data_IF_916630946889
#
_entry.id   IF_916630946889
#
_cell.length_a   1.000
_cell.length_b   1.000
_cell.length_c   1.000
_cell.angle_alpha   90.00
_cell.angle_beta   90.00
_cell.angle_gamma   90.00
#
_symmetry.space_group_name_H-M   'P 1'
#
loop_
_entity.id
_entity.type
_entity.pdbx_description
1 polymer ?
#
# COMPACT_ATOMS: atom_id res chain seq x y z
N UNK A 1 63.08 -18.84 46.12
CA UNK A 1 61.86 -18.09 46.01
C UNK A 1 60.64 -18.80 45.06
N UNK A 2 59.73 -19.40 45.67
CA UNK A 2 59.32 -20.42 44.66
C UNK A 2 57.98 -19.88 44.13
N UNK A 3 57.49 -19.66 42.55
CA UNK A 3 56.30 -19.31 41.84
C UNK A 3 55.20 -18.99 42.55
N UNK A 4 54.40 -18.13 42.17
CA UNK A 4 52.73 -18.60 41.56
C UNK A 4 51.90 -16.98 41.86
N UNK A 5 51.01 -16.82 40.81
CA UNK A 5 50.48 -15.51 40.83
C UNK A 5 49.81 -15.23 39.08
N UNK A 6 49.71 -16.24 38.46
CA UNK A 6 47.93 -16.22 38.00
C UNK A 6 47.53 -15.35 36.78
N UNK A 7 47.28 -15.65 35.85
CA UNK A 7 46.98 -15.09 34.76
C UNK A 7 45.61 -14.98 34.39
N UNK A 8 44.67 -13.75 34.74
CA UNK A 8 43.57 -13.95 33.94
C UNK A 8 43.13 -12.80 32.74
N UNK A 9 43.94 -13.30 31.46
CA UNK A 9 42.90 -12.48 30.54
C UNK A 9 41.54 -12.54 30.61
N UNK A 10 40.69 -11.55 30.56
CA UNK A 10 39.27 -10.91 29.90
C UNK A 10 39.08 -9.94 29.01
N UNK A 11 39.55 -9.98 28.07
CA UNK A 11 39.01 -9.23 26.90
C UNK A 11 37.24 -9.62 26.90
N UNK A 12 36.97 -8.24 26.76
CA UNK A 12 35.35 -7.90 26.69
C UNK A 12 35.53 -7.20 25.77
N UNK A 13 35.30 -7.59 24.18
CA UNK A 13 34.48 -6.95 23.14
C UNK A 13 33.13 -7.02 23.67
N UNK A 14 32.47 -5.99 22.81
CA UNK A 14 31.14 -5.58 22.61
C UNK A 14 29.93 -5.54 23.39
N UNK A 15 29.03 -4.73 23.89
CA UNK A 15 27.72 -4.64 23.68
C UNK A 15 27.32 -3.61 22.59
N UNK A 16 27.34 -4.62 21.78
CA UNK A 16 26.21 -3.51 20.85
C UNK A 16 25.21 -3.26 21.11
N UNK A 17 24.26 -2.15 21.51
CA UNK A 17 22.77 -2.44 21.25
C UNK A 17 22.86 -0.07 20.44
N UNK A 18 22.69 -0.07 19.75
CA UNK A 18 21.75 -0.19 18.90
C UNK A 18 20.62 -0.13 19.52
N UNK A 19 19.98 0.94 20.22
CA UNK A 19 18.56 1.18 19.98
C UNK A 19 18.01 1.42 18.57
N UNK A 20 17.69 0.34 18.61
CA UNK A 20 17.15 0.54 17.35
C UNK A 20 15.30 0.86 17.80
N UNK A 21 14.79 2.02 18.01
CA UNK A 21 13.25 1.99 18.29
C UNK A 21 13.03 1.00 17.07
N UNK A 22 12.35 -0.19 17.14
CA UNK A 22 11.20 -0.83 16.79
C UNK A 22 9.65 -0.33 17.08
N UNK A 23 9.94 0.93 16.22
CA UNK A 23 8.80 1.56 17.10
C UNK A 23 7.54 0.88 16.15
N UNK A 24 7.47 -0.56 17.06
CA UNK A 24 5.96 -0.62 17.34
C UNK A 24 4.79 0.05 17.40
N UNK A 25 4.34 -0.68 16.02
CA UNK A 25 2.59 0.38 15.54
C UNK A 25 1.94 0.54 16.78
N UNK A 26 1.86 1.95 17.18
CA UNK A 26 0.72 2.32 18.08
C UNK A 26 -0.39 2.28 17.40
N UNK A 27 -0.76 0.93 17.75
CA UNK A 27 -2.45 0.45 17.21
C UNK A 27 -3.13 0.70 18.73
N UNK A 28 -2.63 1.06 19.44
CA UNK A 28 -3.95 1.00 21.00
C UNK A 28 -5.09 1.65 20.87
N UNK A 29 -5.00 2.46 19.01
CA UNK A 29 -6.63 3.01 19.22
C UNK A 29 -7.63 1.92 18.28
N UNK A 30 -6.62 1.31 17.20
CA UNK A 30 -7.19 0.12 16.83
C UNK A 30 -8.08 -0.92 16.54
N UNK A 31 -9.51 -1.19 16.40
CA UNK A 31 -9.78 -2.09 16.74
C UNK A 31 -9.25 -3.35 15.97
N UNK A 32 -9.07 -4.40 16.18
CA UNK A 32 -9.28 -5.56 15.13
C UNK A 32 -10.15 -6.43 14.71
N UNK A 33 -10.62 -6.29 13.08
CA UNK A 33 -11.90 -7.07 12.60
C UNK A 33 -11.56 -8.95 12.38
N UNK A 34 -10.39 -9.17 12.56
CA UNK A 34 -10.13 -10.47 12.03
C UNK A 34 -8.50 -11.05 11.97
N UNK A 35 -9.14 -12.03 12.79
CA UNK A 35 -7.41 -13.16 13.19
C UNK A 35 -7.00 -13.52 11.67
N UNK A 36 -6.26 -13.54 11.00
CA UNK A 36 -5.89 -14.43 9.98
C UNK A 36 -4.10 -13.95 9.69
N UNK A 37 -3.27 -14.72 8.95
CA UNK A 37 -1.96 -14.43 8.50
C UNK A 37 -1.87 -12.98 8.89
N UNK A 38 -2.49 -11.84 8.45
CA UNK A 38 -2.34 -10.28 8.55
C UNK A 38 -3.69 -10.10 9.33
N UNK A 39 -3.43 -8.91 9.93
CA UNK A 39 -4.23 -8.42 10.92
C UNK A 39 -4.77 -7.33 9.82
N UNK A 40 -5.98 -7.36 9.96
CA UNK A 40 -6.69 -6.15 9.95
C UNK A 40 -7.41 -5.44 11.14
N UNK A 41 -7.34 -4.07 11.12
CA UNK A 41 -7.86 -3.21 11.72
C UNK A 41 -9.01 -2.32 11.14
N UNK A 42 -10.41 -1.72 11.98
CA UNK A 42 -11.39 -1.25 11.38
C UNK A 42 -10.87 -0.28 10.57
N UNK A 43 -11.90 0.03 9.48
CA UNK A 43 -11.23 1.64 8.23
C UNK A 43 -11.36 2.94 9.29
N UNK A 44 -10.47 3.50 9.60
CA UNK A 44 -10.58 5.01 10.35
C UNK A 44 -10.55 6.24 9.26
N UNK A 45 -10.67 7.41 9.62
CA UNK A 45 -10.42 8.43 8.80
C UNK A 45 -9.10 8.60 8.35
N UNK A 46 -8.65 9.27 7.50
CA UNK A 46 -7.20 9.55 6.63
C UNK A 46 -6.45 10.30 7.82
N UNK A 47 -6.88 11.37 8.36
CA UNK A 47 -5.76 12.02 9.62
C UNK A 47 -5.37 10.40 10.91
N UNK A 48 -6.06 10.08 11.66
CA UNK A 48 -6.01 8.99 12.71
C UNK A 48 -5.24 7.81 11.24
N UNK A 49 -5.18 7.88 10.16
CA UNK A 49 -4.36 6.15 9.74
C UNK A 49 -3.50 6.85 9.95
N UNK A 50 -2.66 8.45 8.98
CA UNK A 50 -1.50 9.20 8.75
C UNK A 50 -0.78 9.16 9.92
N UNK A 51 -1.61 9.14 11.29
CA UNK A 51 -0.43 9.28 12.78
C UNK A 51 -0.29 7.71 13.01
N UNK A 52 -1.21 6.76 12.77
CA UNK A 52 -1.14 5.57 13.02
C UNK A 52 -0.23 4.93 12.56
N UNK A 53 0.11 4.87 11.44
CA UNK A 53 1.25 4.32 10.71
C UNK A 53 3.26 4.75 10.98
N UNK A 54 3.84 3.75 10.74
CA UNK A 54 5.23 4.39 10.78
C UNK A 54 5.50 4.57 9.74
N UNK A 55 5.02 5.27 8.87
CA UNK A 55 5.15 5.80 7.62
C UNK A 55 4.72 6.83 6.94
N UNK A 56 5.26 8.05 6.64
CA UNK A 56 4.72 8.94 6.05
C UNK A 56 3.87 8.69 4.93
N UNK A 57 2.41 9.00 4.97
CA UNK A 57 1.54 8.90 3.66
C UNK A 57 1.01 9.83 3.03
N UNK A 58 1.09 9.85 1.72
CA UNK A 58 0.33 10.79 1.16
C UNK A 58 -1.12 10.14 0.06
N UNK A 59 -1.96 10.75 -0.13
CA UNK A 59 -2.84 9.96 -0.70
C UNK A 59 -3.03 10.85 -1.77
N UNK A 60 -3.44 10.24 -2.62
CA UNK A 60 -3.84 10.52 -4.13
C UNK A 60 -4.95 11.72 -4.28
N UNK A 61 -4.87 13.04 -4.81
CA UNK A 61 -5.21 14.07 -4.99
C UNK A 61 -6.53 14.73 -6.02
N UNK A 62 -6.33 13.06 -6.97
CA UNK A 62 -6.65 13.44 -8.21
C UNK A 62 -7.51 11.86 -8.60
N UNK A 63 -8.65 11.82 -8.42
CA UNK A 63 -9.38 10.52 -8.95
C UNK A 63 -10.61 11.02 -10.37
N UNK A 64 -10.32 10.46 -10.81
CA UNK A 64 -11.33 10.51 -12.42
C UNK A 64 -12.74 10.52 -12.33
N UNK A 65 -13.16 10.52 -11.39
CA UNK A 65 -14.46 10.72 -11.37
C UNK A 65 -14.98 11.50 -9.95
N UNK A 66 -16.14 11.57 -9.71
CA UNK A 66 -16.73 12.03 -8.54
C UNK A 66 -16.93 10.89 -7.61
N UNK A 67 -16.18 11.03 -6.01
CA UNK A 67 -16.18 9.91 -4.85
C UNK A 67 -16.60 10.45 -3.69
N UNK A 68 -16.66 9.96 -2.65
CA UNK A 68 -17.20 10.17 -1.28
C UNK A 68 -15.53 10.50 -0.50
N UNK A 69 -15.67 10.64 0.22
CA UNK A 69 -14.56 10.67 1.63
C UNK A 69 -13.93 9.07 1.33
N UNK A 70 -13.21 8.28 1.04
CA UNK A 70 -12.50 7.11 1.63
C UNK A 70 -11.88 7.16 2.69
N UNK A 71 -12.08 6.17 3.90
CA UNK A 71 -11.67 5.51 5.03
C UNK A 71 -10.54 5.02 4.22
N UNK A 72 -9.71 4.32 5.51
CA UNK A 72 -8.12 3.75 5.19
C UNK A 72 -8.22 2.52 6.11
N UNK A 73 -8.25 1.77 5.26
CA UNK A 73 -7.85 0.48 6.04
C UNK A 73 -6.32 -0.26 6.26
N UNK A 74 -5.83 -0.33 7.37
CA UNK A 74 -4.57 -1.19 8.10
C UNK A 74 -4.42 -2.31 8.01
N UNK A 75 -3.71 -3.12 7.39
CA UNK A 75 -3.51 -4.34 7.95
C UNK A 75 -1.84 -4.61 8.21
N UNK A 76 -1.48 -5.13 9.27
CA UNK A 76 -0.07 -5.97 9.72
C UNK A 76 -0.44 -6.77 8.93
N UNK A 77 0.88 -7.02 8.21
CA UNK A 77 1.20 -8.47 7.49
C UNK A 77 2.09 -9.74 7.92
N UNK A 78 1.17 -11.22 7.48
CA UNK A 78 2.17 -12.24 7.82
C UNK A 78 2.52 -12.19 9.93
N UNK A 79 1.46 -11.01 10.62
CA UNK A 79 1.47 -11.50 12.13
C UNK A 79 3.20 -10.54 12.15
N UNK A 80 3.70 -9.67 11.33
CA UNK A 80 4.96 -9.02 11.48
C UNK A 80 4.21 -7.64 11.88
N UNK A 81 4.30 -6.86 12.60
CA UNK A 81 3.91 -5.41 12.70
C UNK A 81 4.40 -4.53 12.04
N UNK A 82 6.10 -4.69 12.17
CA UNK A 82 6.35 -3.80 11.19
C UNK A 82 6.45 -3.67 9.84
N UNK A 83 5.79 -4.81 9.20
CA UNK A 83 5.45 -4.95 7.98
C UNK A 83 3.50 -4.16 7.82
N UNK A 84 3.15 -2.98 7.41
CA UNK A 84 2.66 -2.55 7.22
C UNK A 84 1.82 -2.14 5.91
N UNK A 85 0.48 -2.02 5.78
CA UNK A 85 0.19 -1.77 4.78
C UNK A 85 -1.26 -0.97 4.99
N UNK A 86 -1.33 0.21 3.86
CA UNK A 86 -2.26 1.27 3.95
C UNK A 86 -3.46 1.44 2.60
N UNK A 87 -4.73 0.78 2.57
CA UNK A 87 -5.13 1.15 1.46
C UNK A 87 -6.77 1.58 2.02
N UNK A 88 -7.22 2.19 1.02
CA UNK A 88 -8.65 2.90 0.60
C UNK A 88 -8.74 2.90 -0.52
N UNK A 89 -10.06 3.12 -0.91
CA UNK A 89 -11.14 2.59 -2.11
C UNK A 89 -11.64 4.12 -2.36
N UNK A 90 -11.68 4.78 -3.42
CA UNK A 90 -12.04 5.56 -3.87
C UNK A 90 -13.39 4.83 -4.79
N UNK A 91 -15.07 4.78 -4.42
CA UNK A 91 -15.99 4.63 -5.55
C UNK A 91 -16.76 5.56 -6.34
N UNK A 92 -17.21 5.26 -7.69
CA UNK A 92 -17.83 6.90 -7.95
C UNK A 92 -19.20 6.96 -7.31
N UNK A 93 -19.78 7.95 -7.57
CA UNK A 93 -20.48 8.33 -6.70
C UNK A 93 -21.65 8.95 -8.11
N UNK A 94 -21.49 9.45 -9.40
CA UNK A 94 -22.17 9.64 -10.41
C UNK A 94 -23.24 9.30 -10.68
N UNK A 95 -24.45 9.41 -10.76
CA UNK A 95 -25.91 9.09 -11.42
C UNK A 95 -25.77 7.68 -12.08
N UNK A 96 -25.04 7.47 -13.25
CA UNK A 96 -25.06 6.73 -13.89
C UNK A 96 -24.42 5.40 -13.17
N UNK A 97 -23.57 5.36 -11.90
CA UNK A 97 -22.52 4.49 -11.33
C UNK A 97 -23.88 4.16 -10.43
N UNK A 98 -25.01 5.05 -9.98
CA UNK A 98 -25.84 4.62 -8.72
C UNK A 98 -26.40 3.35 -8.68
N UNK A 99 -26.62 2.18 -7.57
CA UNK A 99 -27.46 1.29 -8.12
C UNK A 99 -29.41 1.95 -8.16
N UNK A 100 -29.87 1.46 -9.06
CA UNK A 100 -31.04 1.70 -9.78
C UNK A 100 -32.34 0.39 -9.06
N UNK A 101 -32.87 1.12 -8.10
CA UNK A 101 -33.92 0.24 -7.22
C UNK A 101 -34.39 -0.85 -7.83
N UNK A 102 -34.68 -1.33 -9.14
CA UNK A 102 -35.54 -2.11 -9.79
C UNK A 102 -34.63 -2.56 -11.24
N UNK A 103 -33.66 -2.62 -11.23
CA UNK A 103 -32.78 -3.33 -12.09
C UNK A 103 -32.03 -4.79 -11.94
N UNK A 104 -32.54 -5.52 -12.53
CA UNK A 104 -31.44 -7.00 -12.51
C UNK A 104 -30.30 -6.89 -12.98
N UNK A 105 -29.56 -5.75 -13.40
CA UNK A 105 -28.57 -5.96 -13.71
C UNK A 105 -27.74 -4.19 -13.02
N UNK A 106 -27.17 -4.39 -11.80
CA UNK A 106 -26.24 -3.70 -11.44
C UNK A 106 -25.14 -2.86 -12.21
N UNK A 107 -25.06 -1.64 -11.88
CA UNK A 107 -24.06 -1.13 -12.86
C UNK A 107 -22.26 -1.46 -12.28
N UNK A 108 -21.57 -1.68 -12.86
CA UNK A 108 -20.24 -2.12 -12.23
C UNK A 108 -19.19 -0.49 -12.05
N UNK A 109 -19.28 -0.45 -10.78
CA UNK A 109 -19.15 1.33 -10.51
C UNK A 109 -17.41 1.24 -10.42
N UNK A 110 -17.50 1.82 -10.98
CA UNK A 110 -15.90 2.92 -11.42
C UNK A 110 -15.31 2.42 -9.58
N UNK A 111 -14.21 2.53 -9.62
CA UNK A 111 -13.52 2.38 -8.15
C UNK A 111 -11.79 2.97 -8.54
N UNK A 112 -11.09 3.26 -7.42
CA UNK A 112 -9.92 3.05 -7.81
C UNK A 112 -9.48 2.67 -5.91
N UNK A 113 -8.84 1.84 -6.31
CA UNK A 113 -8.41 1.12 -4.69
C UNK A 113 -6.61 1.61 -4.75
N UNK A 114 -6.32 2.19 -3.76
CA UNK A 114 -4.82 2.95 -3.31
C UNK A 114 -4.37 1.55 -2.56
N UNK A 115 -3.17 1.33 -2.45
CA UNK A 115 -2.78 0.42 -1.73
C UNK A 115 -0.46 1.22 -1.39
N UNK A 116 -0.52 1.11 -0.33
CA UNK A 116 1.10 1.50 0.42
C UNK A 116 1.00 0.77 1.31
N UNK A 117 2.12 0.42 0.97
CA UNK A 117 3.39 -0.59 1.95
C UNK A 117 4.82 -0.11 2.48
N UNK A 118 5.41 -0.10 3.55
CA UNK A 118 6.70 0.14 3.84
C UNK A 118 7.61 -0.86 3.72
N UNK A 119 6.94 -1.85 2.80
CA UNK A 119 8.09 -3.10 2.70
C UNK A 119 7.65 -3.43 0.93
N UNK A 120 8.37 -4.18 0.21
CA UNK A 120 7.97 -5.06 -0.86
C UNK A 120 6.80 -6.52 -0.57
N UNK A 121 6.07 -6.29 -1.03
CA UNK A 121 4.70 -7.15 -0.97
C UNK A 121 5.21 -7.89 -1.67
N UNK A 122 4.92 -7.38 -3.07
CA UNK A 122 4.92 -8.12 -4.38
C UNK A 122 5.36 -7.29 -5.61
N UNK A 123 5.96 -6.72 -5.60
CA UNK A 123 6.53 -5.93 -6.67
C UNK A 123 7.81 -6.03 -7.48
N UNK A 124 9.07 -6.69 -6.27
CA UNK A 124 9.65 -7.82 -7.35
C UNK A 124 9.65 -8.83 -7.92
N UNK A 125 8.26 -9.59 -7.32
CA UNK A 125 7.50 -10.44 -8.00
C UNK A 125 6.89 -10.25 -9.54
N UNK A 126 6.10 -9.11 -9.68
CA UNK A 126 5.77 -8.54 -10.38
C UNK A 126 6.96 -7.95 -11.76
N UNK A 127 7.59 -7.49 -11.27
CA UNK A 127 8.68 -6.99 -12.29
C UNK A 127 9.55 -8.34 -13.28
N UNK A 128 9.08 -9.62 -12.67
CA UNK A 128 9.93 -10.59 -13.02
C UNK A 128 8.13 -11.22 -14.35
N UNK A 129 7.07 -10.89 -14.28
CA UNK A 129 5.95 -11.34 -14.48
C UNK A 129 5.59 -10.64 -16.34
N UNK A 130 5.09 -11.50 -17.46
CA UNK A 130 5.27 -10.81 -18.78
C UNK A 130 3.49 -10.24 -18.88
N UNK A 131 3.06 -10.34 -18.05
CA UNK A 131 1.60 -9.67 -18.06
C UNK A 131 1.99 -8.11 -17.28
N UNK A 132 3.10 -7.95 -16.63
CA UNK A 132 3.43 -6.29 -16.64
C UNK A 132 4.01 -5.55 -17.46
N UNK A 133 4.26 -4.51 -18.07
CA UNK A 133 5.18 -3.89 -18.62
C UNK A 133 5.60 -2.31 -17.81
N UNK A 134 6.89 -2.17 -18.15
CA UNK A 134 7.25 -1.55 -17.21
C UNK A 134 7.24 0.23 -18.26
N UNK A 135 7.00 1.49 -17.66
CA UNK A 135 6.25 2.47 -17.75
C UNK A 135 6.99 3.41 -16.98
N UNK A 136 7.05 4.73 -17.54
CA UNK A 136 7.52 6.13 -16.75
C UNK A 136 6.71 6.96 -16.17
N UNK A 137 6.41 6.87 -14.92
CA UNK A 137 5.49 7.94 -13.84
C UNK A 137 6.53 8.71 -14.20
N UNK A 138 5.55 10.19 -13.46
CA UNK A 138 6.44 11.26 -13.62
C UNK A 138 7.77 11.15 -12.53
N UNK A 139 8.91 12.39 -12.76
CA UNK A 139 9.86 12.49 -12.29
C UNK A 139 10.92 11.52 -12.20
N UNK A 140 11.16 10.13 -13.35
CA UNK A 140 11.57 9.26 -13.69
C UNK A 140 11.50 8.01 -12.96
N UNK A 141 9.94 8.27 -12.47
CA UNK A 141 9.89 6.74 -11.68
C UNK A 141 9.36 5.83 -12.34
N UNK A 142 10.27 4.91 -11.81
CA UNK A 142 9.58 3.59 -13.26
C UNK A 142 8.56 3.27 -12.29
N UNK A 143 7.45 2.61 -13.04
CA UNK A 143 6.20 1.30 -12.56
C UNK A 143 5.97 0.40 -13.61
N UNK A 144 5.43 -0.30 -13.26
CA UNK A 144 4.85 -1.71 -13.87
C UNK A 144 3.28 -1.65 -14.03
N UNK A 145 2.85 -1.56 -15.11
CA UNK A 145 1.10 -1.65 -15.81
C UNK A 145 1.26 -2.80 -15.69
N UNK A 146 -0.19 -3.39 -15.71
CA UNK A 146 -1.10 -4.48 -15.74
C UNK A 146 -2.56 -4.09 -16.28
N UNK A 147 -3.04 -4.64 -17.54
CA UNK A 147 -4.51 -4.20 -18.13
C UNK A 147 -4.85 -5.68 -17.48
N UNK A 148 -6.11 -5.31 -16.87
CA UNK A 148 -7.29 -6.29 -16.60
C UNK A 148 -8.43 -6.30 -17.38
N UNK A 149 -8.00 -6.91 -18.08
CA UNK A 149 -9.60 -6.70 -19.10
C UNK A 149 -10.64 -7.19 -18.93
N UNK A 150 -10.79 -8.01 -18.21
CA UNK A 150 -12.25 -8.69 -17.87
C UNK A 150 -13.05 -7.56 -16.99
N UNK A 151 -12.47 -7.00 -16.13
CA UNK A 151 -13.04 -5.87 -15.38
C UNK A 151 -12.43 -3.85 -15.75
N UNK A 152 -12.41 -4.04 -17.62
CA UNK A 152 -12.20 -2.83 -17.68
C UNK A 152 -11.26 -1.54 -17.28
N UNK A 153 -10.64 -2.38 -17.07
CA UNK A 153 -9.79 -1.96 -15.83
C UNK A 153 -7.93 -2.11 -16.06
N UNK A 154 -7.00 -1.55 -15.35
CA UNK A 154 -5.72 -1.21 -14.84
C UNK A 154 -4.94 -1.61 -13.73
N UNK A 155 -4.01 -1.94 -13.52
CA UNK A 155 -2.87 -1.86 -12.16
C UNK A 155 -1.75 -0.90 -12.39
N UNK A 156 -1.36 0.14 -11.64
CA UNK A 156 0.26 0.41 -11.79
C UNK A 156 0.98 -0.12 -10.06
N UNK A 157 1.94 -0.48 -10.56
CA UNK A 157 2.80 -0.74 -9.04
C UNK A 157 4.02 -0.28 -9.17
N UNK A 158 4.55 0.18 -8.45
CA UNK A 158 5.78 1.05 -8.16
C UNK A 158 6.37 0.82 -6.77
N UNK A 159 7.80 0.84 -6.93
CA UNK A 159 8.59 0.65 -5.74
C UNK A 159 9.25 2.02 -5.67
N UNK A 160 9.21 3.04 -4.51
CA UNK A 160 9.73 3.81 -4.47
C UNK A 160 9.97 4.30 -3.31
N UNK A 161 11.51 5.04 -2.82
CA UNK A 161 11.55 4.92 -1.14
C UNK A 161 11.54 4.22 0.01
N UNK A 162 11.49 2.76 -0.42
CA UNK A 162 11.40 1.66 0.55
C UNK A 162 10.03 1.69 0.78
N UNK A 163 9.12 2.07 -0.34
CA UNK A 163 7.42 1.99 0.03
C UNK A 163 7.08 1.09 -1.35
N UNK A 164 6.16 0.11 -1.37
CA UNK A 164 5.58 0.01 -2.28
C UNK A 164 4.15 0.46 -2.79
N UNK A 165 3.76 1.02 -3.47
CA UNK A 165 2.67 1.26 -4.42
C UNK A 165 2.18 0.91 -4.91
N UNK A 166 0.51 0.92 -5.48
CA UNK A 166 -0.40 0.39 -5.97
C UNK A 166 -1.56 1.14 -6.04
N UNK A 167 -1.65 1.12 -7.72
CA UNK A 167 -2.94 1.97 -7.75
C UNK A 167 -3.83 0.93 -8.65
N UNK A 168 -5.08 0.73 -8.24
CA UNK A 168 -5.63 -0.40 -9.09
C UNK A 168 -6.89 0.63 -9.62
N UNK A 169 -7.58 0.43 -10.88
CA UNK A 169 -8.73 1.23 -11.46
C UNK A 169 -9.15 0.38 -12.14
N UNK A 170 -10.45 0.30 -11.86
CA UNK A 170 -11.47 -0.81 -12.16
C UNK A 170 -12.91 -0.23 -12.68
N UNK A 171 -13.34 -0.99 -13.66
CA UNK A 171 -15.00 -0.28 -14.44
C UNK A 171 -14.58 0.52 -15.04
N UNK A 172 -13.86 1.24 -15.66
CA UNK A 172 -13.61 2.99 -15.76
C UNK A 172 -13.46 2.80 -17.34
N UNK A 173 -12.93 1.96 -17.98
CA UNK A 173 -12.39 1.93 -19.56
C UNK A 173 -12.28 0.79 -20.41
N UNK A 174 -12.52 0.54 -21.67
CA UNK A 174 -11.67 -0.15 -22.67
C UNK A 174 -10.38 0.16 -23.07
N UNK A 175 -10.16 1.05 -23.37
CA UNK A 175 -9.34 1.87 -23.70
C UNK A 175 -7.93 2.22 -23.20
N UNK A 176 -6.72 1.30 -23.11
CA UNK A 176 -5.82 0.97 -22.86
C UNK A 176 -4.81 1.85 -22.80
N UNK A 177 -4.61 3.13 -23.70
CA UNK A 177 -3.94 4.54 -23.93
C UNK A 177 -4.82 5.45 -22.52
N UNK A 178 -5.86 5.58 -22.16
CA UNK A 178 -6.86 6.28 -21.63
C UNK A 178 -6.39 5.70 -20.07
N UNK A 179 -6.59 4.23 -20.03
CA UNK A 179 -6.31 3.69 -18.65
C UNK A 179 -4.96 3.89 -17.77
N UNK A 180 -3.85 4.01 -18.74
CA UNK A 180 -2.35 4.34 -18.53
C UNK A 180 -2.53 5.65 -18.12
N UNK A 181 -2.70 6.67 -19.51
CA UNK A 181 -2.91 7.86 -18.80
C UNK A 181 -3.53 7.87 -17.39
N UNK A 182 -4.90 7.95 -16.88
CA UNK A 182 -5.24 7.77 -15.88
C UNK A 182 -4.71 7.57 -14.56
N UNK A 183 -4.33 6.41 -14.74
CA UNK A 183 -3.05 5.75 -13.44
C UNK A 183 -1.75 6.66 -13.29
N UNK A 184 -1.30 7.44 -14.52
CA UNK A 184 -0.21 7.98 -14.28
C UNK A 184 -0.57 9.20 -13.63
N UNK A 185 -1.57 9.97 -13.86
CA UNK A 185 -2.46 11.46 -13.60
C UNK A 185 -2.55 10.83 -11.49
N UNK A 186 -3.12 9.99 -11.28
CA UNK A 186 -3.85 9.35 -9.98
C UNK A 186 -1.87 9.15 -8.89
N UNK A 187 -1.07 8.75 -9.89
CA UNK A 187 0.41 8.81 -8.94
C UNK A 187 1.01 9.79 -8.63
N UNK A 188 0.63 10.64 -9.62
CA UNK A 188 1.63 12.04 -9.85
C UNK A 188 0.82 13.23 -9.23
N UNK A 189 -0.39 12.51 -8.46
CA UNK A 189 -1.39 13.53 -7.51
C UNK A 189 -0.49 13.15 -6.13
N UNK A 190 0.52 12.05 -5.99
CA UNK A 190 0.60 11.44 -4.65
C UNK A 190 2.23 12.41 -4.23
#
# INVERSE_FOLDING_TARGET
>A
MLKKGVLVTLIFLILSACSSNSSALETDNLIVEKDDININYEAVEKDIAAEAVPFKIKYPTYIPFDSEEAKVVITAWEKDKEKVVASLTYASTEEDAKWKKDSFVQPVIPHVRYTIANFDRYFSRYANKSEYREIEISNNTKGLIQYILESNGAALHWFHEGKEYNIVLRNFNNDKEKLKKELIKIADSI
#
